data_IF_043728343608
#
_entry.id   IF_043728343608
#
_cell.length_a   1.000
_cell.length_b   1.000
_cell.length_c   1.000
_cell.angle_alpha   90.00
_cell.angle_beta   90.00
_cell.angle_gamma   90.00
#
_symmetry.space_group_name_H-M   'P 1'
#
loop_
_entity.id
_entity.type
_entity.pdbx_description
1 polymer ?
#
# COMPACT_ATOMS: atom_id res chain seq x y z
N UNK A 1 -16.81 14.71 -28.81
CA UNK A 1 -15.22 14.64 -28.45
C UNK A 1 -14.53 14.68 -27.45
N UNK A 2 -15.41 15.41 -26.41
CA UNK A 2 -15.04 15.91 -25.03
C UNK A 2 -15.00 14.61 -24.33
N UNK A 3 -15.82 13.15 -24.73
CA UNK A 3 -15.14 12.41 -23.87
C UNK A 3 -14.17 10.94 -24.85
N UNK A 4 -13.51 11.40 -25.71
CA UNK A 4 -12.68 10.79 -26.03
C UNK A 4 -11.19 11.24 -25.61
N UNK A 5 -11.28 12.36 -25.05
CA UNK A 5 -10.09 12.58 -24.29
C UNK A 5 -9.60 11.70 -23.10
N UNK A 6 -10.73 11.14 -22.37
CA UNK A 6 -10.82 10.26 -21.16
C UNK A 6 -10.16 8.88 -21.65
N UNK A 7 -10.05 8.54 -22.84
CA UNK A 7 -9.68 7.19 -23.84
C UNK A 7 -7.77 7.43 -24.03
N UNK A 8 -7.49 8.34 -24.03
CA UNK A 8 -5.73 8.26 -23.94
C UNK A 8 -5.08 7.46 -23.05
N UNK A 9 -4.19 6.86 -22.98
CA UNK A 9 -3.38 5.67 -22.25
C UNK A 9 -4.40 4.95 -21.86
N UNK A 10 -5.51 4.66 -22.05
CA UNK A 10 -6.57 3.32 -21.95
C UNK A 10 -6.26 2.12 -22.93
N UNK A 11 -6.84 0.89 -21.76
CA UNK A 11 -6.83 -0.38 -22.61
C UNK A 11 -8.19 -0.65 -22.55
N UNK A 12 -8.80 -1.22 -24.22
CA UNK A 12 -10.87 -1.34 -24.23
C UNK A 12 -10.94 -2.72 -24.71
N UNK A 13 -11.83 -3.80 -24.26
CA UNK A 13 -12.14 -4.63 -25.31
C UNK A 13 -13.18 -3.85 -26.48
N UNK A 14 -13.19 -5.05 -27.67
CA UNK A 14 -14.32 -4.76 -28.91
C UNK A 14 -16.00 -3.93 -28.27
N UNK A 15 -16.13 -4.52 -26.74
CA UNK A 15 -17.90 -4.20 -26.68
C UNK A 15 -17.92 -3.02 -25.87
N UNK A 16 -16.33 -2.24 -25.50
CA UNK A 16 -16.49 -1.03 -24.65
C UNK A 16 -16.34 0.27 -25.40
N UNK A 17 -16.13 -0.06 -26.75
CA UNK A 17 -16.30 1.27 -28.07
C UNK A 17 -16.69 1.06 -29.20
N UNK A 18 -17.84 1.79 -29.18
CA UNK A 18 -18.67 1.83 -30.69
C UNK A 18 -17.51 1.75 -31.89
N UNK A 19 -18.36 1.44 -33.14
CA UNK A 19 -17.61 1.21 -34.45
C UNK A 19 -16.52 2.43 -35.07
N UNK A 20 -16.90 3.73 -34.77
CA UNK A 20 -16.34 4.65 -35.07
C UNK A 20 -14.99 4.70 -34.16
N UNK A 21 -15.45 4.67 -32.87
CA UNK A 21 -13.83 4.30 -31.70
C UNK A 21 -12.96 3.50 -32.20
N UNK A 22 -13.31 1.81 -32.56
CA UNK A 22 -12.68 0.87 -33.52
C UNK A 22 -11.74 1.29 -34.15
N UNK A 23 -12.45 2.92 -35.34
CA UNK A 23 -11.16 2.88 -36.14
C UNK A 23 -10.29 3.73 -36.13
N UNK A 24 -10.26 4.88 -35.27
CA UNK A 24 -9.17 5.67 -34.76
C UNK A 24 -8.53 4.75 -33.47
N UNK A 25 -8.69 4.04 -32.92
CA UNK A 25 -8.36 3.46 -32.02
C UNK A 25 -6.94 2.71 -32.64
N UNK A 26 -5.72 2.34 -31.94
CA UNK A 26 -4.51 1.44 -31.87
C UNK A 26 -4.97 -0.04 -31.58
N UNK A 27 -4.34 -0.94 -32.57
CA UNK A 27 -4.82 -1.84 -32.24
C UNK A 27 -3.66 -3.06 -31.17
N UNK A 28 -4.09 -4.23 -30.20
CA UNK A 28 -2.79 -4.70 -29.84
C UNK A 28 -3.54 -6.25 -29.66
N UNK A 29 -2.83 -7.27 -29.79
CA UNK A 29 -3.07 -8.74 -29.70
C UNK A 29 -3.46 -8.73 -28.18
N UNK A 30 -5.11 -9.57 -28.15
CA UNK A 30 -5.13 -10.08 -26.79
C UNK A 30 -4.24 -10.94 -26.30
N UNK A 31 -3.85 -11.77 -26.72
CA UNK A 31 -2.66 -13.28 -26.43
C UNK A 31 -1.00 -12.35 -26.46
N UNK A 32 -0.45 -12.75 -25.58
CA UNK A 32 0.91 -13.09 -25.38
C UNK A 32 1.86 -13.68 -26.51
N UNK A 33 2.48 -13.97 -26.82
CA UNK A 33 3.88 -15.06 -27.24
C UNK A 33 3.73 -15.94 -26.49
N UNK A 34 3.41 -16.40 -24.96
CA UNK A 34 3.62 -17.88 -24.33
C UNK A 34 2.15 -17.88 -24.13
N UNK A 35 0.97 -17.49 -24.76
CA UNK A 35 -0.31 -17.87 -24.41
C UNK A 35 -0.98 -17.62 -23.16
N UNK A 36 -0.68 -16.37 -22.96
CA UNK A 36 -1.49 -15.97 -21.96
C UNK A 36 -1.72 -14.35 -22.29
N UNK A 37 -3.34 -14.16 -21.83
CA UNK A 37 -3.70 -13.19 -21.60
C UNK A 37 -2.80 -11.67 -21.67
N UNK A 38 -3.38 -10.79 -22.54
CA UNK A 38 -1.99 -9.41 -22.88
C UNK A 38 -2.22 -8.81 -21.70
N UNK A 39 -3.65 -8.52 -21.29
CA UNK A 39 -4.03 -7.03 -20.22
C UNK A 39 -3.60 -7.47 -18.83
N UNK A 40 -3.50 -8.85 -18.41
CA UNK A 40 -3.45 -9.32 -16.97
C UNK A 40 -2.35 -10.63 -16.80
N UNK A 41 -2.04 -10.97 -17.93
CA UNK A 41 -0.70 -11.93 -18.15
C UNK A 41 -1.13 -13.47 -17.75
N UNK A 42 -1.86 -13.75 -16.85
CA UNK A 42 -3.02 -14.79 -16.55
C UNK A 42 -2.86 -15.90 -17.93
N UNK A 43 -2.73 -17.25 -17.75
CA UNK A 43 -2.43 -18.33 -18.98
C UNK A 43 -4.06 -19.02 -18.93
N UNK A 44 -4.57 -18.76 -20.51
CA UNK A 44 -5.36 -19.26 -20.81
C UNK A 44 -5.66 -21.12 -20.13
N UNK A 45 -6.55 -21.20 -20.05
CA UNK A 45 -6.84 -22.43 -19.55
C UNK A 45 -7.89 -23.65 -20.93
N UNK A 46 -8.02 -24.62 -20.78
CA UNK A 46 -8.82 -25.50 -21.47
C UNK A 46 -10.32 -25.11 -20.81
N UNK A 47 -10.63 -25.02 -19.95
CA UNK A 47 -11.71 -24.60 -18.78
C UNK A 47 -12.53 -23.67 -19.85
N UNK A 48 -12.03 -22.35 -19.98
CA UNK A 48 -12.39 -21.39 -20.72
C UNK A 48 -12.35 -21.25 -22.04
N UNK A 49 -12.41 -22.60 -22.63
CA UNK A 49 -12.51 -22.52 -23.92
C UNK A 49 -14.12 -22.30 -24.52
N UNK A 50 -14.22 -21.73 -25.27
CA UNK A 50 -15.67 -21.30 -26.27
C UNK A 50 -15.70 -21.83 -27.40
N UNK A 51 -17.38 -22.31 -27.99
CA UNK A 51 -17.36 -23.06 -29.03
C UNK A 51 -17.05 -22.83 -30.04
N UNK A 52 -16.27 -21.36 -30.68
CA UNK A 52 -15.57 -21.34 -31.50
C UNK A 52 -13.77 -21.90 -31.58
N UNK A 53 -13.32 -22.28 -30.60
CA UNK A 53 -11.96 -22.45 -30.17
C UNK A 53 -10.97 -21.47 -29.67
N UNK A 54 -12.19 -20.16 -29.08
CA UNK A 54 -11.46 -19.35 -28.80
C UNK A 54 -11.51 -19.02 -27.52
N UNK A 55 -10.00 -18.70 -26.63
CA UNK A 55 -10.13 -18.85 -24.97
C UNK A 55 -10.70 -17.11 -24.50
N UNK A 56 -11.26 -16.93 -23.24
CA UNK A 56 -11.70 -16.18 -22.63
C UNK A 56 -10.77 -16.08 -21.40
N UNK A 57 -10.36 -14.46 -20.66
CA UNK A 57 -10.21 -14.60 -19.79
C UNK A 57 -10.53 -14.15 -18.73
N UNK A 58 -10.58 -15.09 -17.63
CA UNK A 58 -11.69 -14.98 -16.74
C UNK A 58 -11.32 -14.40 -15.71
N UNK A 59 -9.76 -13.71 -15.27
CA UNK A 59 -9.32 -13.06 -14.60
C UNK A 59 -10.06 -11.54 -14.91
N UNK A 60 -9.73 -11.44 -16.29
CA UNK A 60 -10.41 -9.97 -16.74
C UNK A 60 -11.68 -9.65 -17.14
N UNK A 61 -13.08 -10.66 -16.36
CA UNK A 61 -14.48 -10.39 -16.96
C UNK A 61 -14.78 -9.06 -16.55
N UNK A 62 -14.46 -8.81 -14.97
CA UNK A 62 -15.31 -7.81 -14.56
C UNK A 62 -14.84 -6.08 -15.21
N UNK A 63 -13.31 -6.34 -16.05
CA UNK A 63 -12.72 -5.10 -16.48
C UNK A 63 -13.30 -5.04 -18.17
N UNK A 64 -14.18 -5.81 -18.58
CA UNK A 64 -14.33 -6.84 -19.87
C UNK A 64 -13.64 -7.38 -20.39
N UNK A 65 -14.32 -8.66 -21.03
CA UNK A 65 -13.91 -10.07 -21.12
C UNK A 65 -12.87 -9.60 -22.43
N UNK A 66 -11.84 -10.26 -22.08
CA UNK A 66 -11.08 -10.75 -23.41
C UNK A 66 -11.03 -11.86 -23.62
N UNK A 67 -11.02 -11.46 -25.57
CA UNK A 67 -10.75 -12.90 -26.24
C UNK A 67 -9.73 -13.63 -26.84
N UNK A 68 -8.90 -14.61 -27.20
CA UNK A 68 -8.06 -14.80 -28.09
C UNK A 68 -8.28 -14.48 -29.41
N UNK A 69 -9.09 -14.55 -29.63
CA UNK A 69 -9.42 -14.51 -31.03
C UNK A 69 -10.22 -13.08 -31.72
N UNK A 70 -9.68 -11.70 -30.60
CA UNK A 70 -10.11 -10.69 -30.62
C UNK A 70 -8.71 -9.79 -30.65
N UNK A 71 -9.10 -8.83 -30.85
CA UNK A 71 -7.94 -7.38 -30.58
C UNK A 71 -8.61 -7.00 -29.75
N UNK A 72 -7.43 -6.28 -28.51
CA UNK A 72 -7.35 -4.93 -27.79
C UNK A 72 -7.23 -3.79 -28.51
N UNK A 73 -7.56 -2.92 -28.08
CA UNK A 73 -7.82 -1.39 -28.86
C UNK A 73 -7.38 -0.29 -27.34
N UNK A 74 -6.13 0.39 -27.94
CA UNK A 74 -5.80 1.66 -26.81
C UNK A 74 -5.98 2.76 -27.83
N UNK A 75 -6.00 4.07 -26.93
CA UNK A 75 -5.53 5.41 -27.64
C UNK A 75 -4.34 5.87 -26.85
N UNK A 76 -3.19 6.28 -27.63
CA UNK A 76 -1.96 6.91 -27.36
C UNK A 76 -1.71 7.79 -26.19
N UNK A 77 -1.16 7.56 -25.33
CA UNK A 77 -1.27 9.02 -24.10
C UNK A 77 -0.63 10.09 -24.85
N UNK A 78 -1.26 10.81 -25.03
CA UNK A 78 -0.93 12.86 -25.20
C UNK A 78 -0.52 13.31 -24.28
N UNK A 79 0.59 14.09 -24.39
CA UNK A 79 1.08 14.95 -23.34
C UNK A 79 0.02 16.21 -22.67
N UNK A 80 0.12 16.24 -21.27
CA UNK A 80 -0.45 17.50 -20.89
C UNK A 80 0.22 19.28 -21.16
N UNK A 81 -0.92 20.10 -20.99
CA UNK A 81 0.27 21.51 -21.17
C UNK A 81 1.01 21.25 -19.51
N UNK A 82 2.47 21.99 -20.06
CA UNK A 82 3.26 22.56 -19.51
C UNK A 82 3.09 23.69 -17.79
N UNK A 83 3.03 22.88 -17.15
CA UNK A 83 2.65 24.16 -15.96
C UNK A 83 3.27 23.60 -14.53
N UNK A 84 3.88 24.71 -13.89
CA UNK A 84 4.29 23.98 -12.57
C UNK A 84 3.30 23.62 -11.23
N UNK A 85 3.62 21.94 -11.34
CA UNK A 85 2.61 21.75 -10.56
C UNK A 85 2.62 21.94 -8.41
N UNK A 86 3.62 21.97 -8.60
CA UNK A 86 4.14 21.53 -6.99
C UNK A 86 3.77 23.10 -6.39
N UNK A 87 2.80 22.91 -4.98
CA UNK A 87 2.39 23.71 -4.08
C UNK A 87 3.13 23.99 -3.10
N UNK A 88 3.59 22.80 -2.45
CA UNK A 88 4.35 22.37 -1.04
C UNK A 88 5.07 22.73 -1.07
N UNK A 89 5.23 23.75 0.57
CA UNK A 89 6.26 24.37 0.76
C UNK A 89 7.06 23.99 2.16
N UNK A 90 6.96 22.50 1.75
CA UNK A 90 7.75 22.17 3.15
C UNK A 90 9.10 22.06 3.11
N UNK A 91 10.02 21.19 4.10
CA UNK A 91 11.25 21.10 3.57
C UNK A 91 11.51 19.84 4.19
N UNK A 92 12.38 19.46 3.24
CA UNK A 92 12.81 18.20 3.24
C UNK A 92 14.17 18.01 4.23
N UNK A 93 14.12 16.95 5.10
CA UNK A 93 15.32 16.98 5.92
C UNK A 93 16.53 16.42 4.81
N UNK A 94 18.30 16.47 5.11
CA UNK A 94 19.00 16.49 4.82
C UNK A 94 19.10 14.90 3.61
N UNK A 95 18.47 13.79 4.71
CA UNK A 95 18.47 12.55 4.05
C UNK A 95 17.34 11.94 3.40
N UNK A 96 16.59 12.96 3.57
CA UNK A 96 15.05 13.18 2.31
C UNK A 96 15.55 13.51 1.47
N UNK A 97 16.29 14.73 1.22
CA UNK A 97 16.57 14.97 0.03
C UNK A 97 17.85 14.65 -0.62
N UNK A 98 18.41 13.98 0.25
CA UNK A 98 19.68 12.93 -0.93
C UNK A 98 18.98 11.59 -1.58
N UNK A 99 17.19 11.13 -1.08
CA UNK A 99 16.49 10.61 -1.59
C UNK A 99 15.85 11.48 -3.22
N UNK A 100 15.16 12.27 -2.43
CA UNK A 100 14.57 12.99 -3.54
C UNK A 100 15.36 13.60 -5.00
N UNK A 101 16.52 13.81 -4.54
CA UNK A 101 17.06 14.14 -5.62
C UNK A 101 17.88 13.27 -6.50
N UNK A 102 18.38 11.75 -5.65
CA UNK A 102 18.74 10.27 -6.19
C UNK A 102 17.53 9.84 -7.61
N UNK A 103 15.99 10.12 -6.52
CA UNK A 103 14.81 9.34 -7.61
C UNK A 103 14.94 10.18 -8.71
N UNK A 104 14.84 12.26 -8.56
CA UNK A 104 14.95 12.89 -10.11
C UNK A 104 15.88 12.52 -11.04
N UNK A 105 17.45 12.21 -10.27
CA UNK A 105 18.20 11.91 -11.57
C UNK A 105 18.08 10.20 -11.73
N UNK A 106 17.81 9.48 -11.15
CA UNK A 106 17.29 8.20 -11.80
C UNK A 106 16.13 8.57 -12.68
N UNK A 107 15.23 8.80 -12.76
CA UNK A 107 13.83 8.87 -13.47
C UNK A 107 14.67 9.72 -14.70
N UNK A 108 15.16 10.87 -14.98
CA UNK A 108 16.14 11.58 -15.83
C UNK A 108 17.10 10.29 -16.87
N UNK A 109 17.61 9.53 -15.94
CA UNK A 109 18.10 8.42 -16.33
C UNK A 109 17.86 7.28 -16.88
N UNK A 110 15.96 7.12 -16.84
CA UNK A 110 15.44 6.18 -17.17
C UNK A 110 15.68 5.17 -16.40
N UNK A 111 15.89 4.92 -14.92
CA UNK A 111 16.20 4.13 -14.03
C UNK A 111 15.15 3.78 -13.15
N UNK A 112 14.82 2.46 -13.41
CA UNK A 112 13.85 2.08 -12.17
C UNK A 112 14.20 1.70 -11.20
N UNK A 113 13.85 2.44 -9.72
CA UNK A 113 14.20 2.34 -8.44
C UNK A 113 13.22 1.69 -7.56
N UNK A 114 14.05 1.26 -6.50
CA UNK A 114 13.42 1.15 -5.29
C UNK A 114 13.90 1.99 -4.26
N UNK A 115 12.66 2.55 -3.64
CA UNK A 115 13.22 3.41 -2.14
C UNK A 115 12.79 2.63 -1.24
N UNK A 116 13.37 1.76 -0.29
CA UNK A 116 13.10 1.18 1.28
C UNK A 116 13.39 2.40 2.49
N UNK A 117 12.56 2.96 3.02
CA UNK A 117 12.48 4.29 3.46
C UNK A 117 11.60 3.23 4.46
N UNK A 118 12.01 3.52 6.25
CA UNK A 118 11.24 3.39 7.41
C UNK A 118 10.09 4.24 7.51
N UNK A 119 9.48 3.13 8.49
CA UNK A 119 7.50 3.25 8.58
C UNK A 119 7.79 5.38 8.56
N UNK A 120 7.08 6.23 8.77
CA UNK A 120 7.08 7.80 8.86
C UNK A 120 8.75 7.96 8.61
N UNK A 121 8.94 7.51 7.86
CA UNK A 121 10.07 8.45 7.00
C UNK A 121 9.95 9.53 6.22
N UNK A 122 8.76 9.77 5.73
CA UNK A 122 7.85 10.77 4.57
C UNK A 122 8.35 10.40 3.39
N UNK A 123 8.01 9.29 2.99
CA UNK A 123 7.90 8.94 1.90
C UNK A 123 7.36 9.51 0.78
N UNK A 124 6.13 10.17 0.94
CA UNK A 124 5.08 10.94 0.18
C UNK A 124 5.78 12.06 -0.31
N UNK A 125 6.69 13.02 0.83
CA UNK A 125 7.16 13.96 0.62
C UNK A 125 8.74 13.73 -0.33
N UNK A 126 9.28 12.29 -0.43
CA UNK A 126 10.46 12.06 -1.10
C UNK A 126 9.72 12.48 -2.48
N UNK A 127 8.63 12.22 -2.81
CA UNK A 127 8.56 11.62 -4.50
C UNK A 127 7.79 13.23 -5.12
N UNK A 128 7.68 14.26 -4.37
CA UNK A 128 7.19 15.14 -4.76
C UNK A 128 7.84 16.64 -5.95
N UNK A 129 9.13 16.23 -5.97
CA UNK A 129 9.99 16.52 -6.74
C UNK A 129 10.10 15.81 -8.08
N UNK A 130 10.21 14.39 -7.63
CA UNK A 130 10.44 13.41 -9.16
C UNK A 130 9.04 13.56 -9.48
N UNK A 131 7.70 12.93 -8.61
CA UNK A 131 6.69 13.81 -9.38
C UNK A 131 6.35 15.38 -10.14
N UNK A 132 6.83 16.21 -9.39
CA UNK A 132 6.81 17.39 -10.46
C UNK A 132 7.27 17.62 -11.50
N UNK A 133 8.48 17.15 -11.38
CA UNK A 133 9.66 17.22 -12.67
C UNK A 133 9.04 16.59 -13.86
N UNK A 134 8.40 15.43 -13.83
CA UNK A 134 7.42 14.41 -15.33
C UNK A 134 6.18 15.67 -15.53
N UNK A 135 5.72 15.99 -14.38
CA UNK A 135 4.14 16.78 -14.66
C UNK A 135 4.54 18.20 -15.13
N UNK A 136 5.62 18.63 -15.23
CA UNK A 136 6.29 20.04 -15.37
C UNK A 136 6.77 20.06 -17.08
N UNK A 137 6.90 18.73 -16.87
CA UNK A 137 7.34 18.68 -18.55
C UNK A 137 6.04 18.20 -19.48
N UNK A 138 5.08 18.06 -18.91
CA UNK A 138 3.93 18.02 -19.61
C UNK A 138 3.50 15.92 -19.79
N UNK A 139 4.29 15.57 -19.20
CA UNK A 139 4.26 13.87 -18.58
C UNK A 139 3.07 13.41 -17.85
N UNK A 140 2.67 12.41 -17.53
CA UNK A 140 1.91 11.90 -16.41
C UNK A 140 2.33 10.62 -15.83
N UNK A 141 1.63 11.03 -14.45
CA UNK A 141 1.71 9.80 -13.47
C UNK A 141 1.39 9.62 -12.71
N UNK A 142 1.71 7.90 -12.17
CA UNK A 142 0.71 7.44 -11.82
C UNK A 142 1.18 6.97 -9.96
N UNK A 143 0.32 7.10 -9.20
CA UNK A 143 0.79 6.64 -7.64
C UNK A 143 -0.21 5.51 -7.29
N UNK A 144 0.16 4.42 -7.54
CA UNK A 144 -0.58 3.00 -7.17
C UNK A 144 -0.36 2.92 -5.48
N UNK A 145 -1.11 2.20 -5.36
CA UNK A 145 -1.16 1.46 -3.87
C UNK A 145 -2.09 0.00 -3.61
N UNK A 146 -1.54 -0.83 -3.43
CA UNK A 146 -2.90 -2.27 -3.25
C UNK A 146 -3.80 -1.87 -1.86
N UNK A 147 -4.03 -0.96 -1.26
CA UNK A 147 -5.17 -0.85 -0.04
C UNK A 147 -5.67 0.49 -0.72
N UNK A 148 -7.29 0.62 -1.02
CA UNK A 148 -7.65 1.88 -0.92
C UNK A 148 -7.43 2.87 0.14
N UNK A 149 -7.57 2.58 1.41
CA UNK A 149 -7.43 3.47 2.51
C UNK A 149 -6.32 4.40 2.25
N UNK A 150 -4.89 3.81 1.79
CA UNK A 150 -3.71 4.89 1.43
C UNK A 150 -3.93 5.24 0.31
N UNK A 151 -4.91 4.54 -1.16
CA UNK A 151 -4.96 5.45 -2.13
C UNK A 151 -5.48 6.62 -1.22
N UNK A 152 -6.85 7.03 -0.78
CA UNK A 152 -7.99 8.37 0.18
C UNK A 152 -7.00 9.16 0.70
N UNK A 153 -6.12 8.59 1.39
CA UNK A 153 -4.93 9.75 1.88
C UNK A 153 -3.99 10.36 1.60
N UNK A 154 -3.54 9.40 0.21
CA UNK A 154 -2.25 10.08 -0.38
C UNK A 154 -3.18 10.90 -1.19
N UNK A 155 -4.49 10.59 -1.95
CA UNK A 155 -5.34 12.01 -3.02
C UNK A 155 -5.33 12.93 -2.11
N UNK A 156 -6.41 12.97 -1.39
CA UNK A 156 -6.15 14.16 0.23
C UNK A 156 -4.96 14.86 -0.19
N UNK A 157 -3.98 14.18 0.38
CA UNK A 157 -2.56 14.95 0.38
C UNK A 157 -2.36 15.64 -0.92
N UNK A 158 -1.99 14.88 -1.83
CA UNK A 158 -1.51 15.68 -3.14
C UNK A 158 -2.73 16.21 -3.88
N UNK A 159 -4.00 16.52 -3.12
CA UNK A 159 -5.18 17.45 -3.63
C UNK A 159 -4.51 18.70 -2.94
N UNK A 160 -3.64 18.51 -1.79
CA UNK A 160 -3.34 20.15 -1.10
C UNK A 160 -2.11 20.59 -1.79
N UNK A 161 -1.38 19.83 -2.11
CA UNK A 161 0.20 19.96 -2.63
C UNK A 161 0.50 20.22 -3.85
N UNK A 162 -0.37 20.08 -4.90
CA UNK A 162 -0.18 20.10 -6.50
C UNK A 162 -1.42 20.65 -6.83
N UNK A 163 -1.14 21.42 -8.15
CA UNK A 163 -2.21 22.51 -8.51
C UNK A 163 -2.48 22.04 -9.37
N UNK A 164 -2.39 20.52 -10.06
CA UNK A 164 -3.28 19.79 -11.36
C UNK A 164 -4.40 19.10 -10.43
N UNK A 165 -5.19 18.98 -11.80
CA UNK A 165 -6.68 17.68 -11.24
C UNK A 165 -5.97 16.81 -10.90
N UNK A 166 -6.32 15.85 -10.35
CA UNK A 166 -5.83 14.59 -9.91
C UNK A 166 -7.69 13.62 -9.71
N UNK A 167 -7.15 12.61 -10.79
CA UNK A 167 -8.51 11.44 -10.85
C UNK A 167 -8.01 10.31 -9.67
N UNK A 168 -8.81 9.71 -8.83
CA UNK A 168 -8.84 9.03 -8.27
C UNK A 168 -9.31 7.51 -7.79
N UNK A 169 -8.57 6.31 -8.24
CA UNK A 169 -10.00 5.08 -8.94
C UNK A 169 -9.39 3.97 -7.64
N UNK A 170 -10.58 3.42 -7.43
CA UNK A 170 -10.97 2.56 -6.88
C UNK A 170 -11.76 1.28 -7.00
N UNK A 171 -12.50 0.57 -6.41
CA UNK A 171 -13.57 0.11 -7.03
C UNK A 171 -15.16 0.75 -6.93
N UNK A 172 -15.30 1.39 -6.17
CA UNK A 172 -16.23 2.25 -5.89
C UNK A 172 -15.87 3.71 -6.36
N UNK A 173 -14.96 4.38 -6.77
CA UNK A 173 -14.61 5.98 -7.21
C UNK A 173 -15.16 5.74 -8.23
N UNK A 174 -15.19 6.98 -8.69
CA UNK A 174 -16.30 7.76 -9.83
C UNK A 174 -15.27 7.40 -11.25
N UNK A 175 -16.00 7.18 -12.11
CA UNK A 175 -14.87 7.30 -13.18
C UNK A 175 -13.62 8.04 -13.24
N UNK A 176 -12.89 7.20 -14.81
CA UNK A 176 -11.54 7.98 -14.77
C UNK A 176 -12.09 8.95 -15.75
N UNK A 177 -11.22 10.22 -15.13
CA UNK A 177 -10.95 11.51 -16.02
C UNK A 177 -9.61 11.58 -16.43
N UNK A 178 -9.22 12.09 -17.72
CA UNK A 178 -8.04 12.27 -18.20
C UNK A 178 -7.21 13.48 -17.02
N UNK A 179 -6.30 13.17 -16.67
CA UNK A 179 -5.35 13.86 -15.46
C UNK A 179 -3.98 13.85 -15.46
N UNK A 180 -3.05 14.56 -15.42
CA UNK A 180 -1.78 14.31 -15.36
C UNK A 180 -1.05 13.43 -14.12
N UNK A 181 -2.24 13.62 -13.14
CA UNK A 181 -1.74 13.50 -11.76
C UNK A 181 -2.71 11.91 -11.47
N UNK A 182 -2.71 10.65 -11.30
CA UNK A 182 -3.43 9.81 -10.79
C UNK A 182 -3.36 8.81 -9.81
N UNK A 183 -3.94 8.66 -8.62
CA UNK A 183 -4.23 8.04 -7.51
C UNK A 183 -4.55 6.79 -7.56
N UNK A 184 -4.53 6.00 -7.48
CA UNK A 184 -5.07 4.15 -7.79
C UNK A 184 -4.90 2.84 -6.87
N UNK A 185 -5.81 2.00 -6.66
CA UNK A 185 -5.62 1.13 -6.34
C UNK A 185 -4.52 0.26 -7.62
N UNK A 186 -3.55 -0.92 -7.13
CA UNK A 186 -2.62 -1.23 -8.28
C UNK A 186 -3.36 -2.10 -9.28
N UNK A 187 -4.81 -2.74 -9.16
CA UNK A 187 -6.18 -3.98 -10.12
C UNK A 187 -6.00 -2.57 -11.36
N UNK A 188 -6.51 -0.98 -10.62
CA UNK A 188 -6.63 -0.37 -11.91
C UNK A 188 -6.38 -0.07 -12.83
N UNK A 189 -4.45 -0.54 -12.62
CA UNK A 189 -3.86 -0.40 -13.67
C UNK A 189 -3.94 -1.08 -14.71
N UNK A 190 -4.68 -2.38 -14.76
CA UNK A 190 -5.06 -3.08 -15.78
C UNK A 190 -6.07 -2.47 -16.98
N UNK A 191 -6.47 -1.28 -16.76
CA UNK A 191 -7.35 -0.36 -17.54
C UNK A 191 -6.49 0.51 -18.58
N UNK A 192 -4.87 0.37 -17.99
CA UNK A 192 -3.89 1.05 -18.38
C UNK A 192 -2.75 0.77 -19.38
N UNK A 193 -2.95 1.35 -20.63
CA UNK A 193 -1.14 0.79 -21.25
C UNK A 193 -0.27 2.09 -21.41
N UNK A 194 0.75 1.67 -21.53
CA UNK A 194 1.61 2.97 -21.68
C UNK A 194 0.71 4.13 -21.85
N UNK A 195 0.67 4.68 -20.63
CA UNK A 195 -0.09 5.49 -20.11
C UNK A 195 0.58 6.80 -19.35
N UNK A 196 1.29 6.15 -18.37
CA UNK A 196 2.32 7.01 -17.23
C UNK A 196 3.86 7.25 -18.02
N UNK A 197 4.69 8.63 -17.79
CA UNK A 197 5.55 8.28 -17.96
C UNK A 197 6.67 8.05 -16.52
N UNK A 198 6.01 8.34 -15.25
CA UNK A 198 6.19 7.30 -13.61
C UNK A 198 5.16 6.68 -13.62
N UNK A 199 5.58 6.14 -13.15
CA UNK A 199 4.63 4.67 -12.09
C UNK A 199 4.97 4.60 -11.23
N UNK A 200 4.64 5.06 -10.05
CA UNK A 200 5.16 4.59 -8.48
C UNK A 200 3.90 3.78 -7.68
N UNK A 201 4.67 2.98 -7.24
CA UNK A 201 3.85 1.90 -6.20
C UNK A 201 4.77 1.83 -5.01
N UNK A 202 3.32 2.14 -3.78
CA UNK A 202 3.52 2.36 -2.38
C UNK A 202 3.09 0.91 -1.83
N UNK A 203 3.70 0.46 -0.91
CA UNK A 203 3.25 -0.33 -0.12
C UNK A 203 3.59 -1.64 -1.16
N UNK A 204 4.72 -2.25 -1.49
CA UNK A 204 5.03 -2.84 -2.76
C UNK A 204 4.70 -4.62 -2.04
N UNK A 205 5.42 -4.53 -0.56
CA UNK A 205 4.86 -6.17 -0.11
C UNK A 205 3.67 -6.06 0.57
N UNK A 206 2.92 -5.22 0.62
CA UNK A 206 1.42 -5.78 0.78
C UNK A 206 1.01 -6.67 -0.22
N UNK A 207 -0.15 -7.44 0.54
CA UNK A 207 -1.01 -8.02 -0.14
C UNK A 207 -2.45 -7.06 -0.68
N UNK A 208 -2.67 -7.35 -1.94
CA UNK A 208 -2.61 -8.51 -2.72
C UNK A 208 -1.38 -7.77 -3.64
N UNK A 209 -0.62 -6.93 -3.97
CA UNK A 209 0.16 -6.97 -4.44
C UNK A 209 1.51 -7.67 -4.68
N UNK A 210 1.90 -7.50 -3.70
CA UNK A 210 3.35 -8.54 -3.37
C UNK A 210 3.01 -10.23 -3.63
N UNK A 211 3.71 -10.87 -4.79
CA UNK A 211 3.83 -12.40 -5.14
C UNK A 211 2.82 -12.42 -5.72
N UNK A 212 2.39 -11.45 -6.73
CA UNK A 212 0.94 -11.32 -7.90
C UNK A 212 1.66 -11.09 -9.31
N UNK A 213 1.76 -12.03 -9.90
CA UNK A 213 2.12 -11.55 -11.32
C UNK A 213 1.30 -11.19 -12.22
N UNK A 214 -0.17 -10.77 -11.90
CA UNK A 214 -0.88 -9.91 -12.31
C UNK A 214 -0.69 -8.47 -12.72
N UNK A 215 -0.22 -7.95 -11.65
CA UNK A 215 -0.49 -6.68 -10.41
C UNK A 215 1.06 -6.19 -11.23
N UNK A 216 1.90 -7.17 -11.23
CA UNK A 216 3.73 -6.80 -11.72
C UNK A 216 3.10 -6.33 -13.01
N UNK A 217 2.58 -7.51 -14.24
CA UNK A 217 2.06 -6.95 -15.62
C UNK A 217 1.30 -6.07 -15.69
N UNK A 218 0.38 -5.83 -14.58
CA UNK A 218 -0.71 -4.10 -14.67
C UNK A 218 0.21 -3.22 -14.61
N UNK A 219 1.19 -3.04 -13.83
CA UNK A 219 2.35 -1.95 -13.95
C UNK A 219 3.43 -1.85 -14.78
N UNK A 220 3.69 -3.04 -15.64
CA UNK A 220 4.74 -2.85 -16.29
C UNK A 220 4.33 -2.39 -17.59
N UNK A 221 2.58 -2.96 -18.08
CA UNK A 221 1.44 -2.54 -19.15
C UNK A 221 1.24 -1.02 -19.08
N UNK A 222 1.38 0.01 -18.01
CA UNK A 222 0.51 0.84 -17.90
C UNK A 222 1.91 1.67 -18.15
N UNK A 223 3.27 1.47 -17.55
CA UNK A 223 4.53 2.95 -17.96
C UNK A 223 4.42 2.74 -19.54
N UNK A 224 4.80 3.67 -19.66
CA UNK A 224 5.24 3.85 -21.04
C UNK A 224 6.71 3.08 -21.53
N UNK A 225 6.87 2.98 -22.86
CA UNK A 225 8.67 2.23 -23.24
C UNK A 225 9.88 3.23 -22.60
N UNK A 226 9.79 4.74 -22.42
CA UNK A 226 10.58 5.19 -21.82
C UNK A 226 10.34 5.49 -20.59
N UNK A 227 9.28 4.88 -20.00
CA UNK A 227 9.01 5.22 -18.48
C UNK A 227 9.56 4.63 -17.26
N UNK A 228 9.28 5.42 -15.94
CA UNK A 228 10.22 4.89 -15.22
C UNK A 228 9.17 4.04 -14.25
N UNK A 229 9.30 2.79 -13.56
CA UNK A 229 8.91 2.78 -12.38
C UNK A 229 9.41 2.93 -11.05
N UNK A 230 8.87 3.65 -9.81
CA UNK A 230 9.36 3.34 -8.76
C UNK A 230 8.77 2.64 -7.67
N UNK A 231 9.60 1.79 -7.19
CA UNK A 231 8.72 1.17 -6.02
C UNK A 231 9.00 1.56 -4.47
N UNK A 232 7.92 1.83 -3.88
CA UNK A 232 8.22 2.39 -2.61
C UNK A 232 8.01 1.24 -1.15
N UNK A 233 8.83 1.00 -0.34
CA UNK A 233 8.55 -0.15 0.85
C UNK A 233 9.09 0.41 2.08
N UNK A 234 8.89 0.01 2.86
CA UNK A 234 8.77 0.42 4.53
C UNK A 234 9.91 -0.95 4.98
N UNK A 235 9.51 -2.38 3.93
CA UNK A 235 10.53 -3.49 4.52
C UNK A 235 10.59 -4.47 2.85
N UNK A 236 12.12 -5.01 2.59
CA UNK A 236 12.13 -5.69 2.01
C UNK A 236 11.53 -7.06 1.39
N UNK A 237 11.34 -7.63 0.40
CA UNK A 237 11.00 -8.44 -0.31
C UNK A 237 12.04 -9.22 -1.35
N UNK A 238 11.66 -10.66 -0.84
CA UNK A 238 12.80 -11.66 -1.96
C UNK A 238 13.25 -10.81 -3.21
N UNK A 239 12.05 -10.85 -4.00
CA UNK A 239 11.81 -10.61 -5.43
C UNK A 239 12.74 -9.35 -5.73
N UNK A 240 12.42 -8.02 -4.86
CA UNK A 240 12.64 -7.14 -5.32
C UNK A 240 14.32 -6.67 -4.86
N UNK A 241 14.66 -7.60 -3.87
CA UNK A 241 16.49 -7.62 -3.35
C UNK A 241 17.13 -8.37 -4.49
N UNK A 242 16.21 -9.38 -5.42
CA UNK A 242 16.95 -9.99 -6.03
C UNK A 242 16.74 -9.19 -7.52
N UNK A 243 15.89 -8.70 -7.78
CA UNK A 243 16.20 -7.06 -9.36
C UNK A 243 16.73 -6.33 -8.86
N UNK A 244 17.05 -5.71 -7.61
CA UNK A 244 18.37 -4.63 -6.82
C UNK A 244 19.74 -5.64 -7.14
N UNK A 245 20.03 -6.83 -6.80
CA UNK A 245 21.17 -7.27 -6.63
C UNK A 245 21.38 -7.70 -8.03
N UNK A 246 20.19 -8.11 -9.04
CA UNK A 246 20.69 -8.38 -10.91
C UNK A 246 21.16 -6.95 -11.32
N UNK A 247 21.04 -5.68 -11.06
CA UNK A 247 21.18 -4.51 -11.37
C UNK A 247 19.72 -3.78 -12.07
N UNK A 248 19.19 -4.46 -11.90
CA UNK A 248 17.71 -3.94 -12.50
C UNK A 248 16.85 -3.18 -11.68
N UNK A 249 17.34 -2.85 -10.52
CA UNK A 249 16.62 -1.62 -9.45
C UNK A 249 17.77 -1.01 -8.88
N UNK A 250 17.67 0.43 -8.83
CA UNK A 250 18.91 1.19 -8.34
C UNK A 250 18.25 0.86 -6.78
N UNK A 251 18.84 1.07 -5.75
CA UNK A 251 18.59 0.87 -4.19
C UNK A 251 18.56 2.39 -3.81
N UNK A 252 18.10 3.54 -2.93
CA UNK A 252 17.64 4.08 -2.16
C UNK A 252 17.29 3.88 -0.75
N UNK A 253 18.11 4.24 0.21
CA UNK A 253 17.76 3.19 1.82
C UNK A 253 17.58 4.65 2.51
N UNK A 254 16.66 4.76 3.15
CA UNK A 254 16.70 5.74 3.95
C UNK A 254 15.94 5.32 5.54
N UNK A 255 16.88 4.66 6.28
CA UNK A 255 16.86 3.51 7.38
C UNK A 255 15.89 4.71 8.35
N UNK A 256 16.01 6.09 8.84
CA UNK A 256 15.29 7.06 9.56
C UNK A 256 13.99 7.40 9.52
N UNK A 257 13.29 8.12 10.50
CA UNK A 257 12.14 8.64 10.66
C UNK A 257 12.57 10.31 10.62
N UNK A 258 11.33 11.26 9.82
CA UNK A 258 11.90 12.64 9.25
C UNK A 258 11.88 13.07 10.88
N UNK A 259 11.77 12.71 11.93
CA UNK A 259 11.95 13.70 13.26
C UNK A 259 13.77 12.65 13.95
N UNK A 260 14.01 11.53 13.40
CA UNK A 260 15.71 11.51 13.74
C UNK A 260 15.68 11.02 15.05
N UNK A 261 14.14 9.92 15.39
CA UNK A 261 14.84 9.27 16.67
C UNK A 261 14.46 7.73 16.23
N UNK A 262 14.96 6.35 17.12
CA UNK A 262 15.20 4.78 16.39
C UNK A 262 13.36 4.32 16.58
N UNK A 263 13.71 3.25 15.32
CA UNK A 263 12.15 2.85 15.01
C UNK A 263 12.12 1.85 16.77
N UNK A 264 11.17 1.67 17.54
CA UNK A 264 10.52 1.28 18.93
C UNK A 264 10.63 -0.57 18.41
N UNK A 265 11.83 -0.93 19.30
CA UNK A 265 12.20 -2.44 19.24
C UNK A 265 10.67 -3.15 19.94
N UNK A 266 10.53 -4.00 19.67
CA UNK A 266 9.32 -4.57 19.85
C UNK A 266 10.01 -5.36 21.37
N UNK A 267 9.08 -5.46 22.68
CA UNK A 267 9.23 -6.46 23.90
C UNK A 267 8.83 -7.87 23.77
N UNK A 268 9.22 -9.05 23.51
CA UNK A 268 8.84 -10.48 23.82
C UNK A 268 8.53 -10.35 24.92
N UNK A 269 6.69 -10.87 24.86
CA UNK A 269 5.80 -11.35 26.45
C UNK A 269 5.23 -12.68 25.93
N UNK A 270 6.11 -13.32 26.73
CA UNK A 270 5.66 -14.99 26.89
C UNK A 270 4.04 -14.84 27.56
N UNK A 271 3.26 -15.75 27.07
CA UNK A 271 1.98 -15.83 27.60
C UNK A 271 1.72 -17.41 26.82
N UNK A 272 0.41 -17.68 27.48
CA UNK A 272 -0.28 -19.32 27.06
C UNK A 272 -1.51 -19.27 26.74
N UNK A 273 -2.08 -19.99 26.90
CA UNK A 273 -3.38 -20.56 26.88
C UNK A 273 -4.65 -19.55 26.60
N UNK A 274 -4.07 -18.36 25.37
CA UNK A 274 -4.99 -17.08 24.96
C UNK A 274 -6.72 -17.91 24.67
N UNK A 275 -6.70 -18.65 23.57
CA UNK A 275 -7.39 -19.24 23.11
C UNK A 275 -8.91 -20.14 24.16
N UNK A 276 -8.20 -20.75 24.84
CA UNK A 276 -8.52 -21.21 26.55
C UNK A 276 -9.46 -20.44 26.84
N UNK A 277 -8.38 -19.42 27.58
CA UNK A 277 -8.99 -18.33 27.91
C UNK A 277 -9.96 -17.58 27.98
N UNK A 278 -9.95 -17.13 26.25
CA UNK A 278 -10.99 -16.81 25.58
C UNK A 278 -12.31 -17.53 25.75
N UNK A 279 -12.06 -18.41 25.31
CA UNK A 279 -13.48 -19.47 25.55
C UNK A 279 -13.78 -19.32 26.86
N UNK A 280 -13.40 -19.24 28.06
CA UNK A 280 -13.85 -18.78 28.97
C UNK A 280 -14.57 -17.41 29.55
N UNK A 281 -14.39 -16.86 28.78
CA UNK A 281 -14.76 -15.34 28.86
C UNK A 281 -14.11 -14.26 29.98
N UNK A 282 -12.51 -14.46 29.80
CA UNK A 282 -11.69 -14.02 30.80
C UNK A 282 -10.48 -13.68 29.58
N UNK A 283 -9.64 -12.94 30.41
CA UNK A 283 -7.91 -12.45 29.70
C UNK A 283 -6.94 -13.22 30.18
N UNK A 284 -6.42 -13.28 29.73
CA UNK A 284 -4.89 -13.57 30.18
C UNK A 284 -4.52 -12.95 31.16
N UNK A 285 -4.14 -13.15 32.70
CA UNK A 285 -4.02 -12.66 33.68
C UNK A 285 -2.76 -11.59 33.21
N UNK A 286 -1.55 -12.27 32.97
CA UNK A 286 -0.23 -10.96 31.93
C UNK A 286 -1.05 -9.85 30.92
N UNK A 287 -2.08 -10.11 29.89
CA UNK A 287 -2.64 -9.25 29.26
C UNK A 287 -3.14 -8.28 30.06
N UNK A 288 -3.61 -8.61 30.93
CA UNK A 288 -4.29 -7.61 31.85
C UNK A 288 -4.02 -7.11 32.56
N UNK A 289 -2.99 -7.34 33.13
CA UNK A 289 -2.57 -6.38 34.09
C UNK A 289 -0.92 -5.85 33.12
N UNK A 290 -1.04 -6.24 31.90
CA UNK A 290 -0.27 -5.10 31.08
C UNK A 290 -1.14 -4.12 30.39
N UNK A 291 -2.37 -4.55 30.06
CA UNK A 291 -3.37 -3.35 29.52
C UNK A 291 -3.68 -2.17 30.93
N UNK A 292 -4.07 -3.04 32.15
CA UNK A 292 -3.80 -2.24 33.58
C UNK A 292 -2.70 -1.12 33.32
N UNK A 293 -1.99 -1.40 33.50
CA UNK A 293 -0.52 -0.46 33.37
C UNK A 293 -0.39 0.40 32.49
N UNK A 294 -0.66 -0.37 31.03
CA UNK A 294 -0.59 0.78 30.03
C UNK A 294 -1.81 2.06 30.12
N UNK A 295 -3.23 1.61 30.64
CA UNK A 295 -4.11 2.80 30.83
C UNK A 295 -3.82 4.01 32.01
N UNK A 296 -3.26 3.37 32.75
CA UNK A 296 -2.48 4.86 33.57
C UNK A 296 -1.47 5.60 32.91
N UNK A 297 -1.23 5.08 31.54
CA UNK A 297 -0.45 6.66 30.76
C UNK A 297 -1.63 7.36 30.14
N UNK A 298 -2.36 6.84 30.07
CA UNK A 298 -3.94 7.90 29.27
C UNK A 298 -3.47 7.80 27.51
N UNK A 299 -2.42 7.28 26.99
CA UNK A 299 -2.28 7.34 25.79
C UNK A 299 -3.33 6.74 25.03
N UNK A 300 -3.57 6.39 23.63
CA UNK A 300 -4.32 4.99 22.77
C UNK A 300 -3.58 3.99 22.79
N UNK A 301 -4.61 3.06 22.98
CA UNK A 301 -4.21 1.85 22.89
C UNK A 301 -4.34 0.79 21.76
N UNK A 302 -3.43 0.60 20.73
CA UNK A 302 -3.85 -0.09 19.49
C UNK A 302 -3.73 -1.61 19.81
N UNK A 303 -4.21 -2.53 19.93
CA UNK A 303 -4.43 -4.35 19.93
C UNK A 303 -4.73 -4.76 18.47
N UNK A 304 -3.49 -5.80 18.15
CA UNK A 304 -3.62 -6.54 16.78
C UNK A 304 -3.91 -8.40 17.15
N UNK A 305 -5.15 -8.32 16.43
CA UNK A 305 -5.50 -10.10 16.94
C UNK A 305 -5.62 -10.39 15.81
N UNK A 306 -5.07 -11.68 15.87
CA UNK A 306 -5.07 -12.51 14.32
C UNK A 306 -6.27 -12.41 13.36
N UNK A 307 -7.35 -12.74 14.26
CA UNK A 307 -8.72 -13.59 13.64
C UNK A 307 -9.90 -12.70 13.81
N UNK A 308 -10.89 -12.30 12.85
CA UNK A 308 -12.06 -11.68 13.38
C UNK A 308 -12.73 -11.85 14.21
N UNK A 309 -13.01 -13.78 14.62
CA UNK A 309 -13.88 -14.39 15.25
C UNK A 309 -12.97 -14.03 16.87
N UNK A 310 -12.17 -13.98 17.00
CA UNK A 310 -11.16 -14.48 17.92
C UNK A 310 -11.35 -12.51 18.50
N UNK A 311 -11.52 -11.45 17.36
CA UNK A 311 -11.37 -10.16 17.77
C UNK A 311 -12.48 -9.89 18.07
N UNK A 312 -13.84 -10.38 17.32
CA UNK A 312 -14.62 -9.63 18.42
C UNK A 312 -15.18 -10.23 19.80
N UNK A 313 -14.93 -11.56 19.75
CA UNK A 313 -15.02 -12.32 21.71
C UNK A 313 -14.01 -11.48 22.45
N UNK A 314 -12.98 -11.44 22.33
CA UNK A 314 -12.29 -10.35 22.83
C UNK A 314 -12.72 -9.06 23.11
N UNK A 315 -13.12 -8.14 22.32
CA UNK A 315 -13.61 -7.12 22.36
C UNK A 315 -14.86 -7.49 23.34
N UNK A 316 -15.20 -8.07 23.18
CA UNK A 316 -16.66 -8.36 24.37
C UNK A 316 -16.12 -8.56 25.56
N UNK A 317 -14.61 -9.50 25.83
CA UNK A 317 -14.37 -9.57 26.89
C UNK A 317 -13.46 -7.75 27.75
N UNK A 318 -12.82 -7.51 26.44
CA UNK A 318 -12.69 -6.32 27.08
C UNK A 318 -13.36 -5.42 27.51
N UNK A 319 -14.73 -5.17 26.85
CA UNK A 319 -15.51 -3.99 27.01
C UNK A 319 -16.11 -4.51 28.97
N UNK A 320 -16.65 -5.18 29.01
CA UNK A 320 -16.78 -6.58 30.27
C UNK A 320 -15.93 -5.95 31.44
N UNK A 321 -14.27 -6.09 31.43
CA UNK A 321 -13.31 -6.03 32.09
C UNK A 321 -12.81 -4.26 32.53
N UNK A 322 -12.92 -3.82 31.28
CA UNK A 322 -12.64 -2.20 31.31
C UNK A 322 -13.94 -1.21 31.11
N UNK A 323 -14.68 -1.24 31.76
CA UNK A 323 -16.39 -0.92 31.44
C UNK A 323 -15.89 0.83 31.16
N UNK A 324 -14.86 1.27 31.87
CA UNK A 324 -14.72 3.00 31.88
C UNK A 324 -13.66 3.42 30.33
N UNK A 325 -13.31 2.20 29.52
CA UNK A 325 -12.58 2.64 28.19
C UNK A 325 -13.81 2.79 27.13
N UNK A 326 -13.59 3.54 26.27
CA UNK A 326 -14.11 3.39 24.60
C UNK A 326 -13.86 2.84 24.50
N UNK A 327 -14.04 1.37 24.08
CA UNK A 327 -13.59 0.57 23.02
C UNK A 327 -14.30 0.10 21.72
N UNK A 328 -13.36 0.15 20.42
CA UNK A 328 -13.65 -0.21 19.45
C UNK A 328 -13.08 -1.14 19.10
N UNK A 329 -14.06 -1.99 17.61
CA UNK A 329 -13.41 -2.84 16.62
C UNK A 329 -13.29 -2.67 15.23
N UNK A 330 -12.14 -3.39 14.45
CA UNK A 330 -12.09 -2.95 13.23
C UNK A 330 -11.73 -4.23 12.25
N UNK A 331 -12.24 -4.90 11.81
CA UNK A 331 -12.12 -5.88 10.55
C UNK A 331 -12.37 -5.27 9.40
N UNK A 332 -11.85 -6.48 8.26
CA UNK A 332 -12.21 -6.24 6.80
C UNK A 332 -13.76 -6.26 6.52
N UNK A 333 -14.80 -6.73 7.62
CA UNK A 333 -16.07 -6.68 7.45
C UNK A 333 -16.67 -5.59 8.35
N UNK A 334 -16.01 -4.61 8.48
CA UNK A 334 -16.46 -3.62 9.62
C UNK A 334 -17.00 -2.84 8.27
N UNK A 335 -18.22 -2.35 8.22
CA UNK A 335 -18.51 -1.33 7.41
C UNK A 335 -18.12 0.02 7.70
N UNK A 336 -18.73 0.45 8.88
CA UNK A 336 -18.55 2.16 9.41
C UNK A 336 -17.14 2.29 9.68
N UNK A 337 -16.12 1.60 9.15
CA UNK A 337 -14.41 1.41 9.80
C UNK A 337 -13.52 2.77 9.84
N UNK A 338 -14.48 3.52 8.77
CA UNK A 338 -13.68 4.67 8.41
C UNK A 338 -14.15 6.04 9.78
N UNK A 339 -15.77 6.02 10.13
CA UNK A 339 -15.67 6.27 11.51
C UNK A 339 -15.42 6.26 12.83
N UNK A 340 -14.25 5.20 12.80
CA UNK A 340 -13.89 4.10 13.80
C UNK A 340 -12.36 4.87 14.09
N UNK A 341 -11.89 4.64 13.10
CA UNK A 341 -10.58 4.97 13.13
C UNK A 341 -10.77 6.42 13.00
N UNK A 342 -11.61 7.33 12.94
CA UNK A 342 -11.97 8.60 13.10
C UNK A 342 -11.95 9.17 14.37
N UNK A 343 -12.56 8.43 15.12
CA UNK A 343 -12.48 7.89 16.59
C UNK A 343 -11.74 7.76 17.31
N UNK A 344 -10.76 6.84 16.82
CA UNK A 344 -9.72 6.61 17.72
C UNK A 344 -8.84 8.08 17.50
N UNK A 345 -8.42 8.77 16.23
CA UNK A 345 -7.85 9.54 15.88
C UNK A 345 -8.04 10.60 16.85
N UNK A 346 -9.09 11.27 16.96
CA UNK A 346 -9.58 12.15 18.04
C UNK A 346 -9.33 11.67 19.77
N UNK A 347 -9.16 10.67 19.96
CA UNK A 347 -9.22 10.19 21.43
C UNK A 347 -10.61 10.25 21.50
N UNK A 348 -11.85 9.62 20.97
CA UNK A 348 -13.07 9.54 21.28
C UNK A 348 -12.99 7.81 21.95
N UNK A 349 -12.00 7.15 21.26
CA UNK A 349 -11.67 5.98 21.02
C UNK A 349 -10.43 5.82 21.90
N UNK A 350 -10.77 5.21 22.99
CA UNK A 350 -9.70 5.06 24.34
C UNK A 350 -8.36 4.31 23.67
N UNK A 351 -9.30 2.77 23.15
CA UNK A 351 -8.98 1.52 23.13
C UNK A 351 -9.17 0.87 21.43
N UNK A 352 -8.20 0.12 20.54
CA UNK A 352 -8.86 0.13 19.63
C UNK A 352 -8.37 -1.24 18.97
N UNK A 353 -9.22 -2.04 18.77
CA UNK A 353 -8.76 -3.78 18.67
C UNK A 353 -8.90 -3.42 17.09
N UNK A 354 -8.15 -4.44 16.32
CA UNK A 354 -8.22 -4.98 14.54
C UNK A 354 -7.59 -5.80 14.48
N UNK A 355 -7.79 -6.60 13.26
CA UNK A 355 -7.05 -7.61 12.61
C UNK A 355 -5.87 -6.43 12.10
N UNK A 356 -5.10 -7.71 11.46
CA UNK A 356 -4.33 -6.82 10.15
C UNK A 356 -4.59 -5.83 9.16
N UNK A 357 -6.08 -5.33 9.46
CA UNK A 357 -6.73 -4.27 8.47
C UNK A 357 -5.58 -2.86 8.52
N UNK A 358 -5.47 -2.79 9.52
CA UNK A 358 -5.16 -1.63 9.80
C UNK A 358 -3.50 -1.60 10.14
N UNK A 359 -2.68 -2.62 10.20
CA UNK A 359 -1.18 -2.44 9.88
C UNK A 359 -0.59 -1.68 9.34
N UNK A 360 -1.54 -1.15 7.62
CA UNK A 360 -1.23 -0.38 6.68
C UNK A 360 -2.15 0.76 6.76
N UNK A 361 -1.98 1.73 6.07
CA UNK A 361 -2.62 2.90 5.34
C UNK A 361 -3.74 3.76 6.91
N UNK A 362 -3.46 3.60 7.50
CA UNK A 362 -3.80 4.84 8.50
C UNK A 362 -2.65 5.34 9.35
N UNK A 363 -2.80 6.53 9.81
CA UNK A 363 -1.82 7.46 11.05
C UNK A 363 -2.66 7.73 12.25
N UNK A 364 -1.77 6.75 13.11
CA UNK A 364 -2.38 7.47 14.55
C UNK A 364 -1.36 8.36 15.64
N UNK A 365 -1.41 9.11 15.96
CA UNK A 365 -0.71 9.94 17.08
C UNK A 365 -0.23 9.09 18.39
N UNK A 366 1.00 9.16 18.28
CA UNK A 366 1.13 8.85 20.62
C UNK A 366 0.24 7.37 20.55
N UNK A 367 0.44 6.42 20.00
CA UNK A 367 -0.22 5.29 20.27
C UNK A 367 1.18 4.60 20.88
N UNK A 368 0.32 3.31 21.89
CA UNK A 368 1.35 2.10 22.31
C UNK A 368 0.47 0.99 21.26
N UNK A 369 1.10 0.18 21.28
CA UNK A 369 0.99 -0.96 20.19
C UNK A 369 1.13 -2.34 21.15
N UNK A 370 -0.06 -3.60 21.02
CA UNK A 370 0.22 -4.75 21.39
C UNK A 370 -0.63 -5.27 20.38
N UNK A 371 0.35 -6.54 19.92
CA UNK A 371 -0.09 -7.95 19.38
C UNK A 371 -0.46 -9.04 19.83
N UNK A 372 -1.68 -9.50 19.81
CA UNK A 372 -1.85 -10.76 20.12
C UNK A 372 -1.30 -11.59 19.76
N UNK A 373 -0.89 -12.78 20.33
CA UNK A 373 -0.62 -14.47 19.04
C UNK A 373 0.12 -13.91 18.27
N UNK A 374 1.44 -13.26 18.56
CA UNK A 374 2.19 -12.46 17.45
C UNK A 374 2.63 -13.84 16.79
N UNK A 375 3.07 -14.75 17.37
CA UNK A 375 3.65 -16.09 17.01
C UNK A 375 2.24 -16.79 15.88
N UNK A 376 1.27 -15.94 15.42
CA UNK A 376 -0.04 -16.55 14.40
C UNK A 376 1.28 -16.29 13.26
N UNK A 377 0.50 -17.58 12.29
CA UNK A 377 0.76 -18.05 11.09
C UNK A 377 0.22 -16.66 10.40
N UNK A 378 -0.81 -15.90 10.59
CA UNK A 378 -1.44 -14.41 9.67
C UNK A 378 -0.31 -13.94 10.05
N UNK A 379 0.65 -13.87 10.97
CA UNK A 379 1.82 -12.33 10.78
C UNK A 379 2.91 -12.66 10.24
N UNK A 380 3.28 -12.28 9.14
CA UNK A 380 4.27 -11.97 8.58
C UNK A 380 5.24 -11.12 8.92
N UNK A 381 6.71 -11.22 8.87
CA UNK A 381 7.91 -10.52 9.74
C UNK A 381 7.51 -9.14 8.76
N UNK A 382 7.06 -8.32 7.58
CA UNK A 382 6.30 -7.76 7.33
C UNK A 382 5.71 -6.51 7.79
N UNK A 383 4.58 -7.58 8.04
CA UNK A 383 3.69 -7.41 8.82
C UNK A 383 3.56 -6.81 9.86
N UNK A 384 4.28 -7.07 10.79
CA UNK A 384 4.94 -7.02 12.12
C UNK A 384 5.83 -5.80 12.17
N UNK A 385 6.60 -5.67 11.37
CA UNK A 385 7.45 -4.41 11.09
C UNK A 385 6.80 -3.13 10.83
N UNK A 386 5.56 -3.51 10.05
CA UNK A 386 4.59 -2.36 9.79
C UNK A 386 3.63 -2.07 10.97
N UNK A 387 3.42 -2.92 11.94
CA UNK A 387 2.55 -3.06 13.29
C UNK A 387 3.43 -1.78 14.14
N UNK A 388 5.04 -2.73 14.36
CA UNK A 388 5.66 -2.14 14.90
C UNK A 388 5.95 -0.11 14.81
N UNK A 389 5.75 -0.44 13.32
CA UNK A 389 5.92 1.62 12.89
C UNK A 389 5.07 2.38 13.13
N UNK A 390 4.21 1.62 13.60
CA UNK A 390 2.85 2.48 14.16
C UNK A 390 3.79 3.40 15.59
N UNK A 391 4.03 2.95 16.43
CA UNK A 391 4.53 3.15 17.60
C UNK A 391 6.06 4.25 17.34
N UNK A 392 6.12 5.18 18.70
CA UNK A 392 6.97 6.38 18.54
C UNK A 392 7.06 7.23 16.85
N UNK A 393 6.07 7.32 15.79
CA UNK A 393 5.85 7.96 14.98
C UNK A 393 5.56 9.44 14.88
N UNK A 394 5.34 9.64 15.84
CA UNK A 394 4.73 11.61 16.64
C UNK A 394 6.23 11.78 17.22
N UNK A 395 6.22 13.15 16.03
CA UNK A 395 7.43 14.10 16.66
C UNK A 395 6.98 14.44 18.73
N UNK A 396 5.45 14.60 18.89
CA UNK A 396 5.62 14.98 20.65
C UNK A 396 5.71 13.46 21.57
N UNK A 397 6.04 12.42 20.90
CA UNK A 397 6.23 10.92 21.25
C UNK A 397 6.45 10.16 20.50
N UNK A 398 8.23 10.04 20.39
CA UNK A 398 8.67 9.44 19.29
C UNK A 398 9.37 7.91 19.81
N UNK A 399 8.63 7.69 21.31
CA UNK A 399 8.56 6.28 22.01
C UNK A 399 7.55 6.23 22.38
N UNK A 400 7.21 4.57 22.89
CA UNK A 400 6.03 3.99 23.25
C UNK A 400 5.72 2.81 23.88
N UNK A 401 4.82 2.45 23.79
CA UNK A 401 4.94 0.93 24.34
C UNK A 401 4.62 -0.17 23.43
N UNK A 402 5.61 -1.03 22.59
CA UNK A 402 5.38 -2.02 22.03
C UNK A 402 5.28 -3.62 22.17
N UNK A 403 4.35 -4.84 22.17
CA UNK A 403 4.67 -5.34 23.00
C UNK A 403 4.15 -6.98 21.87
N UNK A 404 5.01 -7.68 21.67
CA UNK A 404 4.75 -9.29 20.84
C UNK A 404 4.16 -9.90 22.28
N UNK A 405 3.17 -10.14 21.85
CA UNK A 405 2.35 -11.40 23.02
C UNK A 405 2.66 -12.46 22.11
N UNK A 406 2.72 -13.64 22.85
CA UNK A 406 3.10 -15.01 21.80
C UNK A 406 3.52 -16.20 22.61
N UNK A 407 3.08 -17.64 22.74
CA UNK A 407 3.08 -18.71 22.78
C UNK A 407 3.91 -19.19 21.94
N UNK A 408 5.50 -19.05 22.50
CA UNK A 408 6.67 -19.67 21.26
C UNK A 408 7.04 -18.51 20.28
N UNK A 409 8.55 -18.31 20.09
CA UNK A 409 9.04 -17.49 18.73
C UNK A 409 8.56 -18.14 17.97
N UNK A 410 8.87 -17.80 16.60
CA UNK A 410 8.27 -17.72 15.26
C UNK A 410 9.77 -16.96 14.66
N UNK A 411 10.34 -17.75 13.48
CA UNK A 411 10.95 -17.03 12.36
C UNK A 411 10.03 -15.14 12.36
N UNK A 412 9.46 -15.62 11.62
CA UNK A 412 8.32 -13.92 11.59
C UNK A 412 8.83 -12.92 12.65
N UNK A 413 8.44 -13.57 14.03
CA UNK A 413 8.60 -12.69 15.04
C UNK A 413 10.44 -12.29 14.86
N UNK A 414 11.17 -13.45 15.09
CA UNK A 414 12.87 -12.79 15.33
C UNK A 414 13.00 -11.88 13.73
N UNK A 415 12.79 -12.33 12.82
CA UNK A 415 13.45 -11.63 11.57
C UNK A 415 12.72 -10.03 11.50
N UNK A 416 11.20 -10.02 11.89
CA UNK A 416 10.66 -8.43 12.26
C UNK A 416 11.53 -7.75 13.21
N UNK A 417 12.19 -8.43 14.28
CA UNK A 417 12.81 -7.48 15.81
C UNK A 417 14.48 -7.45 14.84
N UNK A 418 14.81 -8.25 14.17
CA UNK A 418 16.59 -8.30 13.42
C UNK A 418 16.09 -7.01 12.20
N UNK A 419 15.47 -6.89 11.84
CA UNK A 419 15.15 -6.07 10.85
C UNK A 419 14.81 -4.32 11.42
N UNK A 420 14.19 -4.67 12.13
CA UNK A 420 14.07 -3.08 12.97
C UNK A 420 15.46 -2.70 13.62
N UNK A 421 16.16 -4.09 14.42
CA UNK A 421 17.14 -2.94 14.99
C UNK A 421 18.47 -3.27 14.11
N UNK A 422 18.43 -3.63 12.68
CA UNK A 422 19.64 -3.46 11.23
C UNK A 422 18.84 -2.31 11.20
N UNK A 423 17.72 -1.68 10.74
CA UNK A 423 17.55 -0.37 10.69
C UNK A 423 17.55 0.67 11.44
N UNK A 424 17.77 0.68 12.43
CA UNK A 424 18.10 0.80 13.76
C UNK A 424 20.09 1.38 13.52
N UNK A 425 20.00 0.80 13.46
CA UNK A 425 22.10 0.44 13.26
C UNK A 425 22.41 1.16 11.88
N UNK A 426 21.61 0.75 10.60
CA UNK A 426 21.96 1.49 9.61
C UNK A 426 21.51 3.09 9.71
N UNK A 427 20.75 3.58 10.51
CA UNK A 427 20.67 4.60 11.05
C UNK A 427 21.77 5.37 12.10
N UNK A 428 22.79 4.42 12.52
CA UNK A 428 23.57 5.05 13.29
C UNK A 428 23.58 5.20 14.84
N UNK A 429 21.62 4.14 15.02
CA UNK A 429 21.44 4.42 16.09
C UNK A 429 22.35 2.87 16.99
N UNK A 430 22.57 2.72 18.01
CA UNK A 430 23.05 1.43 18.81
C UNK A 430 21.95 0.92 19.63
#
# INVERSE_FOLDING_TARGET
>A
MKELENYYGRLFTKYQLTAKEREIAEKVTSITKKNNCFRCGTTFEEENKLPNDAYYCRACLLLGRVRSDEKLYHFPQKDFPITKCLKWKGQLTDWQQRISDGLVANVENNRATLVHAVTGAGKTEMIYHTVASVIDRGGAVCLASPRIDVCIELYKRLQNDFSVPISLLHGESEPYFRTPLVVATTHQLLKFYQAFDLVLIDEVDAFPYADNPMLYRAADNAVKEAGVQVFLTATSTDELDKKVRMGKLSRLSLPRRFHGNPLVVPQKVWFSKFDDTLKKNRLVPKLKKAIEEQRKSGFPLLIFVPEISKGQEFTKIMKKTFPEETIGFVSSQTENRLEIVEGFRKREITVLISTTILERGVTFPCVDVFVVQANHYLYTASSLVQIAGRVGRSIERPTGLLQFYHEGSTGAIEKAIAEIKQMNKEAGYV
#
